data_IF_506367057875
#
_entry.id   IF_506367057875
#
_cell.length_a   1.000
_cell.length_b   1.000
_cell.length_c   1.000
_cell.angle_alpha   90.00
_cell.angle_beta   90.00
_cell.angle_gamma   90.00
#
_symmetry.space_group_name_H-M   'P 1'
#
loop_
_entity.id
_entity.type
_entity.pdbx_description
1 polymer ?
#
# COMPACT_ATOMS: atom_id res chain seq x y z
N UNK A 1 -15.63 1.00 2.10
CA UNK A 1 -14.86 0.71 1.43
C UNK A 1 -15.00 1.05 -0.38
N UNK A 2 -14.59 2.11 -1.52
CA UNK A 2 -15.02 1.85 -2.87
C UNK A 2 -14.53 0.81 -3.39
N UNK A 3 -15.47 0.70 -4.08
CA UNK A 3 -15.11 -0.97 -5.43
C UNK A 3 -13.91 -0.26 -5.90
N UNK A 4 -13.35 -1.89 -5.82
CA UNK A 4 -11.73 -2.29 -6.97
C UNK A 4 -11.30 -1.60 -7.82
N UNK A 5 -12.03 -1.06 -9.22
CA UNK A 5 -12.18 -0.10 -9.64
C UNK A 5 -12.23 1.79 -9.45
N UNK A 6 -12.89 2.02 -8.48
CA UNK A 6 -12.90 3.30 -8.19
C UNK A 6 -11.63 3.62 -7.16
N UNK A 7 -11.26 2.44 -6.45
CA UNK A 7 -9.60 2.27 -5.38
C UNK A 7 -8.72 2.82 -6.95
N UNK A 8 -8.42 1.50 -8.16
CA UNK A 8 -7.83 1.66 -8.84
C UNK A 8 -7.73 3.32 -9.45
N UNK A 9 -9.25 4.00 -9.88
CA UNK A 9 -8.76 5.23 -10.59
C UNK A 9 -8.36 6.63 -9.40
N UNK A 10 -9.12 6.28 -8.11
CA UNK A 10 -8.64 7.52 -7.13
C UNK A 10 -7.65 7.80 -6.63
N UNK A 11 -6.79 6.24 -6.80
CA UNK A 11 -5.48 6.48 -5.97
C UNK A 11 -4.47 7.58 -6.47
N UNK A 12 -4.85 7.41 -7.75
CA UNK A 12 -3.75 8.20 -8.69
C UNK A 12 -3.92 9.77 -8.16
N UNK A 13 -5.26 10.53 -7.98
CA UNK A 13 -5.68 11.74 -7.28
C UNK A 13 -5.13 12.17 -6.07
N UNK A 14 -5.21 10.48 -5.21
CA UNK A 14 -4.61 10.96 -3.84
C UNK A 14 -3.13 10.75 -3.67
N UNK A 15 -2.46 9.88 -4.78
CA UNK A 15 -1.30 9.68 -4.55
C UNK A 15 -0.52 11.86 -4.92
N UNK A 16 -1.34 12.36 -5.92
CA UNK A 16 -0.68 13.89 -6.56
C UNK A 16 -1.00 14.69 -5.35
N UNK A 17 -2.45 14.45 -4.69
CA UNK A 17 -2.95 15.45 -4.13
C UNK A 17 -1.83 15.15 -2.31
N UNK A 18 -1.67 14.09 -2.05
CA UNK A 18 -0.57 13.92 -0.74
C UNK A 18 0.91 14.19 -1.24
N UNK A 19 2.07 13.99 -2.30
CA UNK A 19 2.78 15.00 -3.37
C UNK A 19 2.41 16.24 -2.77
N UNK A 20 1.37 17.23 -2.97
CA UNK A 20 1.47 18.63 -2.69
C UNK A 20 1.18 18.87 -1.32
N UNK A 21 0.83 18.12 -0.69
CA UNK A 21 0.93 18.30 0.57
C UNK A 21 -0.73 18.90 0.95
N UNK A 22 -1.75 18.42 0.29
CA UNK A 22 -2.92 19.12 -0.04
C UNK A 22 -4.49 17.70 0.49
N UNK A 23 -3.84 16.85 1.50
CA UNK A 23 -4.07 15.92 2.08
C UNK A 23 -4.41 16.29 3.78
N UNK A 24 -6.02 16.02 4.17
CA UNK A 24 -5.81 16.68 6.03
C UNK A 24 -5.95 15.12 6.75
N UNK A 25 -6.30 14.20 5.81
CA UNK A 25 -6.97 12.89 6.93
C UNK A 25 -6.50 11.56 6.10
N UNK A 26 -6.41 11.12 4.60
CA UNK A 26 -6.07 9.95 4.67
C UNK A 26 -4.85 9.57 4.38
N UNK A 27 -4.09 9.23 4.70
CA UNK A 27 -2.79 8.40 4.82
C UNK A 27 -2.96 7.28 3.31
N UNK A 28 -2.09 7.85 2.62
CA UNK A 28 -1.89 6.82 1.28
C UNK A 28 -0.62 5.89 1.10
N UNK A 29 0.27 6.44 2.51
CA UNK A 29 0.80 5.52 2.40
C UNK A 29 0.66 3.97 3.13
N UNK A 30 -0.26 4.15 4.20
CA UNK A 30 -0.68 3.14 4.66
C UNK A 30 -1.84 2.20 3.93
N UNK A 31 -2.32 2.45 3.16
CA UNK A 31 -3.08 1.65 1.89
C UNK A 31 -2.56 1.05 1.19
N UNK A 32 -0.97 1.81 0.78
CA UNK A 32 -0.22 0.63 0.18
C UNK A 32 0.60 -0.04 0.88
N UNK A 33 0.90 0.12 2.15
CA UNK A 33 1.73 -0.53 3.00
C UNK A 33 1.03 -1.85 3.84
N UNK A 34 -0.25 -1.14 4.28
CA UNK A 34 -0.97 -2.01 5.07
C UNK A 34 -1.25 -3.68 4.79
N UNK A 35 -1.01 -4.95 5.44
CA UNK A 35 -1.06 -5.75 5.15
C UNK A 35 0.26 -6.57 4.16
N UNK A 36 1.46 -6.02 3.70
CA UNK A 36 2.36 -6.10 3.53
C UNK A 36 4.00 -5.84 4.22
N UNK A 37 3.64 -5.70 5.26
CA UNK A 37 4.35 -5.65 6.42
C UNK A 37 4.93 -7.47 6.88
N UNK A 38 6.09 -7.72 7.35
CA UNK A 38 6.31 -8.90 7.88
C UNK A 38 5.63 -9.46 8.77
N UNK A 39 5.09 -8.72 9.67
CA UNK A 39 4.32 -8.73 11.18
C UNK A 39 2.66 -9.32 10.39
N UNK A 40 2.68 -8.74 9.36
CA UNK A 40 0.70 -9.05 8.60
C UNK A 40 0.60 -10.29 7.91
N UNK A 41 1.92 -10.94 7.83
CA UNK A 41 1.81 -12.00 6.54
C UNK A 41 1.12 -12.89 6.90
N UNK A 42 1.23 -13.97 8.37
CA UNK A 42 0.27 -15.12 8.82
C UNK A 42 -0.63 -14.08 9.44
N UNK A 43 -1.12 -13.27 9.82
CA UNK A 43 -1.90 -12.97 10.51
C UNK A 43 -3.36 -13.32 9.87
N UNK A 44 -4.39 -13.60 10.41
CA UNK A 44 -5.59 -14.55 10.22
C UNK A 44 -5.96 -12.96 10.30
N UNK A 45 -7.55 -12.73 9.18
CA UNK A 45 -8.55 -11.30 8.95
C UNK A 45 -9.19 -12.04 9.53
N UNK A 46 -10.13 -11.81 10.24
CA UNK A 46 -10.72 -12.33 11.75
C UNK A 46 -11.35 -13.33 11.29
N UNK A 47 -10.93 -14.22 12.08
CA UNK A 47 -11.43 -16.65 11.26
C UNK A 47 -12.80 -16.41 11.50
N UNK A 48 -13.56 -15.85 12.32
CA UNK A 48 -14.55 -15.87 12.35
C UNK A 48 -15.52 -15.55 11.08
N UNK A 49 -15.25 -14.98 10.56
CA UNK A 49 -16.45 -14.12 9.31
C UNK A 49 -14.82 -14.58 7.52
N UNK A 50 -14.05 -14.66 7.49
CA UNK A 50 -13.11 -14.59 6.57
C UNK A 50 -12.02 -16.55 6.55
N UNK A 51 -12.44 -17.05 7.41
CA UNK A 51 -11.73 -18.20 7.56
C UNK A 51 -10.51 -17.84 7.94
N UNK A 52 -10.03 -18.78 6.51
CA UNK A 52 -8.22 -19.10 6.66
C UNK A 52 -7.14 -17.72 5.99
N UNK A 53 -8.37 -16.71 5.79
CA UNK A 53 -7.58 -15.88 4.55
C UNK A 53 -6.76 -14.56 5.56
N UNK A 54 -5.72 -14.72 5.33
CA UNK A 54 -4.82 -13.71 6.20
C UNK A 54 -4.91 -12.08 5.57
N UNK A 55 -4.49 -10.98 6.33
CA UNK A 55 -4.19 -10.07 5.80
C UNK A 55 -3.32 -9.44 5.11
N UNK A 56 -2.78 -10.60 4.24
CA UNK A 56 -1.53 -10.95 3.36
C UNK A 56 -2.61 -11.01 1.65
N UNK A 57 -3.02 -12.21 2.32
CA UNK A 57 -4.66 -12.06 0.94
C UNK A 57 -5.34 -11.42 0.47
N UNK A 58 -5.58 -10.41 1.74
CA UNK A 58 -6.54 -9.38 1.71
C UNK A 58 -5.80 -8.18 1.07
N UNK A 59 -4.58 -7.91 1.09
CA UNK A 59 -3.95 -6.76 1.05
C UNK A 59 -3.25 -7.02 -1.07
N UNK A 60 -3.17 -8.72 -0.88
CA UNK A 60 -3.29 -9.11 -2.25
C UNK A 60 -4.11 -8.73 -3.11
N UNK A 61 -5.50 -9.26 -2.82
CA UNK A 61 -6.49 -9.28 -3.98
C UNK A 61 -6.65 -7.60 -3.79
N UNK A 62 -6.81 -6.93 -3.04
CA UNK A 62 -6.63 -5.17 -2.92
C UNK A 62 -6.03 -4.57 -3.80
N UNK A 63 -4.76 -5.24 -3.94
CA UNK A 63 -3.64 -4.14 -4.48
C UNK A 63 -3.79 -5.10 -6.34
N UNK A 64 -4.35 -5.93 -6.24
CA UNK A 64 -4.29 -6.58 -7.58
C UNK A 64 -4.41 -5.71 -8.71
N UNK A 65 -5.61 -4.84 -8.62
CA UNK A 65 -6.14 -4.50 -9.76
C UNK A 65 -5.12 -3.53 -10.33
N UNK A 66 -3.95 -2.99 -9.87
CA UNK A 66 -3.05 -1.84 -10.18
C UNK A 66 -2.49 -2.58 -11.68
N UNK A 67 -2.34 -1.77 -13.16
CA UNK A 67 -1.71 -2.10 -14.16
C UNK A 67 0.11 -2.09 -13.40
N UNK A 68 1.05 -2.62 -14.51
CA UNK A 68 2.51 -2.20 -14.99
C UNK A 68 2.73 -0.87 -14.50
N UNK A 69 2.18 0.15 -15.47
CA UNK A 69 2.31 1.42 -15.34
C UNK A 69 2.13 2.08 -13.82
N UNK A 70 0.60 1.90 -13.30
CA UNK A 70 0.57 1.87 -11.93
C UNK A 70 0.83 1.77 -10.68
N UNK A 71 1.62 0.35 -10.76
CA UNK A 71 2.54 -0.39 -9.86
C UNK A 71 3.50 0.80 -9.94
N UNK A 72 4.68 0.91 -11.18
CA UNK A 72 5.71 1.68 -11.45
C UNK A 72 5.72 3.09 -10.74
N UNK A 73 4.59 3.80 -11.18
CA UNK A 73 3.58 4.77 -10.39
C UNK A 73 3.84 4.81 -9.27
N UNK A 74 3.25 3.52 -8.31
CA UNK A 74 3.40 3.65 -6.73
C UNK A 74 4.34 3.60 -5.88
N UNK A 75 5.82 2.60 -6.88
CA UNK A 75 7.04 1.96 -6.16
C UNK A 75 8.05 3.87 -6.50
N UNK A 76 7.81 3.99 -7.24
CA UNK A 76 8.22 5.74 -7.27
C UNK A 76 7.50 6.76 -6.07
N UNK A 77 6.30 6.71 -6.00
CA UNK A 77 6.21 7.38 -4.41
C UNK A 77 6.72 6.55 -3.59
N UNK A 78 5.99 5.54 -3.01
CA UNK A 78 6.88 4.93 -2.08
C UNK A 78 7.81 5.33 -1.58
N UNK A 79 8.93 4.86 -2.82
CA UNK A 79 10.46 5.50 -2.38
C UNK A 79 10.92 6.64 -1.89
N UNK A 80 9.73 7.75 -2.71
CA UNK A 80 9.96 9.67 -2.63
C UNK A 80 9.27 9.60 -1.27
N UNK A 81 8.58 8.79 -0.36
CA UNK A 81 8.31 8.85 1.04
C UNK A 81 8.77 8.47 1.42
N UNK A 82 10.21 7.64 1.34
CA UNK A 82 10.43 6.86 2.16
C UNK A 82 12.23 7.62 2.57
N UNK A 83 12.35 8.42 1.25
CA UNK A 83 13.28 9.16 1.74
C UNK A 83 12.96 10.44 2.06
N UNK A 84 11.59 11.36 2.51
CA UNK A 84 11.14 11.95 3.18
C UNK A 84 11.00 11.78 4.49
N UNK A 85 10.77 10.95 4.93
CA UNK A 85 10.33 10.26 6.05
C UNK A 85 11.84 10.20 6.83
N UNK A 86 13.14 9.35 6.21
CA UNK A 86 14.61 9.24 6.23
C UNK A 86 14.11 7.79 6.91
N UNK A 87 15.69 7.57 7.61
CA UNK A 87 15.99 6.48 8.07
C UNK A 87 15.43 5.78 9.36
N UNK A 88 14.81 7.13 10.20
CA UNK A 88 13.90 6.57 11.69
C UNK A 88 12.34 6.97 11.44
N UNK A 89 12.05 7.63 10.34
CA UNK A 89 11.09 7.84 10.24
C UNK A 89 9.84 6.52 10.58
N UNK A 90 8.37 7.12 10.76
CA UNK A 90 7.25 5.83 11.34
C UNK A 90 6.95 5.42 10.74
N UNK A 91 6.95 5.86 8.98
CA UNK A 91 6.85 4.79 7.95
C UNK A 91 7.80 3.91 7.38
N UNK A 92 9.00 4.57 7.97
CA UNK A 92 10.40 3.98 7.15
C UNK A 92 10.83 2.17 6.68
N UNK A 93 10.22 1.69 8.14
CA UNK A 93 10.48 0.59 8.03
C UNK A 93 8.86 -0.11 7.14
N UNK A 94 8.17 -0.09 7.54
CA UNK A 94 6.96 -0.49 6.65
C UNK A 94 6.76 -0.01 5.10
N UNK A 95 7.04 0.68 4.76
CA UNK A 95 7.74 0.97 3.57
C UNK A 95 8.54 0.39 2.32
N UNK A 96 10.06 -0.24 3.33
CA UNK A 96 10.57 -1.15 3.01
C UNK A 96 10.26 -2.26 2.71
N UNK A 97 9.76 -2.94 3.76
CA UNK A 97 9.33 -4.28 3.65
C UNK A 97 7.66 -4.31 2.36
N UNK A 98 7.20 -3.61 2.44
CA UNK A 98 5.90 -3.53 1.52
C UNK A 98 6.75 -3.85 -0.13
N UNK A 99 7.77 -2.18 -0.25
CA UNK A 99 8.03 -2.55 -1.55
C UNK A 99 8.90 -4.01 -2.03
N UNK A 100 9.52 -4.71 -0.48
CA UNK A 100 10.45 -5.81 -1.46
C UNK A 100 9.63 -6.71 -1.34
N UNK A 101 8.66 -7.21 -0.39
CA UNK A 101 7.56 -7.85 -0.73
C UNK A 101 6.67 -8.17 -1.51
N UNK A 102 5.55 -7.21 -1.97
CA UNK A 102 5.14 -7.38 -3.04
C UNK A 102 5.20 -6.27 -4.46
N UNK A 103 5.50 -5.08 -3.94
CA UNK A 103 5.27 -3.60 -5.15
C UNK A 103 6.76 -3.67 -6.12
N UNK A 104 7.92 -4.22 -5.37
CA UNK A 104 9.10 -4.32 -6.78
C UNK A 104 9.11 -5.52 -7.23
N UNK A 105 8.58 -6.61 -6.51
CA UNK A 105 8.34 -8.20 -7.55
C UNK A 105 6.80 -7.91 -8.27
N UNK A 106 6.09 -6.69 -8.72
CA UNK A 106 5.09 -6.31 -9.78
C UNK A 106 5.51 -5.53 -10.44
N UNK A 107 7.27 -5.02 -10.91
CA UNK A 107 7.26 -4.28 -11.56
C UNK A 107 7.64 -4.93 -12.61
#
# INVERSE_FOLDING_TARGET
MLSDEAWRYYLQAFIIYDIRGMISHEDVVFHLTNGFADADREELLNPRRYGARTRWDSAVFRCSVFSPKQVSAIVAYLNFKLEEEGERGYYAQVIREALANYWLGRT
#
